data_IF_296033008810
#
_entry.id   IF_296033008810
#
_cell.length_a   1.000
_cell.length_b   1.000
_cell.length_c   1.000
_cell.angle_alpha   90.00
_cell.angle_beta   90.00
_cell.angle_gamma   90.00
#
_symmetry.space_group_name_H-M   'P 1'
#
loop_
_entity.id
_entity.type
_entity.pdbx_description
1 polymer ?
#
# COMPACT_ATOMS: atom_id res chain seq x y z
N UNK A 1 55.02 -5.87 -27.16
CA UNK A 1 54.34 -5.07 -26.68
C UNK A 1 54.21 -4.47 -25.50
N UNK A 2 55.43 -4.26 -24.72
CA UNK A 2 55.81 -3.05 -25.09
C UNK A 2 55.47 -1.71 -24.50
N UNK A 3 55.16 -1.33 -23.34
CA UNK A 3 54.62 -0.16 -22.87
C UNK A 3 54.84 -0.26 -21.17
N UNK A 4 55.84 -0.19 -20.61
CA UNK A 4 56.30 1.37 -20.17
C UNK A 4 55.23 2.90 -19.84
N UNK A 5 55.68 3.53 -18.72
CA UNK A 5 56.51 3.89 -17.54
C UNK A 5 55.85 5.11 -17.02
N UNK A 6 56.58 5.28 -15.84
CA UNK A 6 56.92 6.37 -15.17
C UNK A 6 55.35 7.02 -14.16
N UNK A 7 55.78 7.54 -12.89
CA UNK A 7 56.69 8.38 -12.21
C UNK A 7 57.24 7.85 -10.81
N UNK A 8 58.37 7.68 -11.62
CA UNK A 8 59.67 8.28 -9.95
C UNK A 8 59.26 10.03 -9.58
N UNK A 9 59.22 10.24 -7.99
CA UNK A 9 60.00 11.46 -7.62
C UNK A 9 60.26 11.29 -6.75
N UNK A 10 61.77 11.52 -6.48
CA UNK A 10 62.73 11.81 -5.68
C UNK A 10 63.20 12.87 -5.20
N UNK A 11 62.87 13.65 -3.76
CA UNK A 11 64.03 14.35 -3.08
C UNK A 11 64.23 14.00 -1.90
N UNK A 12 65.61 13.54 -1.66
CA UNK A 12 66.64 13.69 -1.06
C UNK A 12 67.14 15.21 -0.24
N UNK A 13 67.68 15.87 1.03
CA UNK A 13 68.52 16.15 1.59
C UNK A 13 68.85 15.85 3.36
N UNK A 14 69.61 15.70 3.32
CA UNK A 14 69.54 15.42 5.35
C UNK A 14 70.66 14.46 5.77
N UNK A 15 71.98 14.63 5.75
CA UNK A 15 73.13 14.20 6.66
C UNK A 15 73.30 12.82 7.61
N UNK A 16 73.48 11.75 7.24
CA UNK A 16 74.81 11.12 8.15
C UNK A 16 73.66 10.26 9.03
N UNK A 17 73.91 9.23 9.38
CA UNK A 17 74.25 8.32 10.33
C UNK A 17 74.33 6.89 10.03
N UNK A 18 75.51 6.18 9.86
CA UNK A 18 76.14 4.63 9.30
C UNK A 18 75.09 4.02 10.64
N UNK A 19 73.95 3.08 10.37
CA UNK A 19 73.58 1.93 10.81
C UNK A 19 73.24 1.11 10.12
N UNK A 20 74.25 0.02 10.31
CA UNK A 20 74.14 -1.49 9.76
C UNK A 20 72.87 -2.71 10.21
N UNK A 21 71.78 -2.18 9.16
CA UNK A 21 71.01 -2.84 9.98
C UNK A 21 71.02 -4.31 9.10
N UNK A 22 71.48 -5.24 10.00
CA UNK A 22 71.04 -6.79 9.74
C UNK A 22 69.52 -6.71 9.36
N UNK A 23 69.34 -7.42 7.86
CA UNK A 23 68.20 -7.33 7.70
C UNK A 23 68.08 -9.08 8.24
N UNK A 24 66.89 -9.29 9.03
CA UNK A 24 66.23 -10.25 9.46
C UNK A 24 65.50 -10.77 8.30
N UNK A 25 65.51 -11.83 7.58
CA UNK A 25 64.83 -12.33 6.62
C UNK A 25 63.43 -13.19 7.73
N UNK A 26 62.32 -12.16 8.13
CA UNK A 26 61.39 -12.95 8.23
C UNK A 26 60.81 -13.52 7.10
N UNK A 27 60.50 -14.72 7.51
CA UNK A 27 60.03 -15.29 6.55
C UNK A 27 58.67 -14.74 6.82
N UNK A 28 57.72 -14.13 5.78
CA UNK A 28 56.62 -13.81 5.35
C UNK A 28 55.76 -15.01 5.34
N UNK A 29 55.60 -15.61 6.84
CA UNK A 29 54.47 -16.98 6.61
C UNK A 29 53.24 -16.39 5.89
N UNK A 30 52.88 -16.81 4.76
CA UNK A 30 52.11 -16.23 3.71
C UNK A 30 50.65 -16.35 4.96
N UNK A 31 49.71 -15.49 5.09
CA UNK A 31 48.88 -15.64 5.85
C UNK A 31 47.52 -16.19 4.33
N UNK A 32 47.24 -17.63 5.35
CA UNK A 32 46.24 -18.74 4.34
C UNK A 32 45.06 -17.39 4.01
N UNK A 33 44.79 -17.16 2.56
CA UNK A 33 43.66 -16.26 2.03
C UNK A 33 42.48 -16.43 2.99
N UNK A 34 41.95 -15.48 3.56
CA UNK A 34 41.14 -15.41 4.89
C UNK A 34 40.00 -16.29 4.04
N UNK A 35 39.80 -17.34 5.20
CA UNK A 35 39.18 -18.19 4.58
C UNK A 35 37.50 -17.50 4.08
N UNK A 36 37.17 -18.02 3.00
CA UNK A 36 35.87 -17.32 2.05
C UNK A 36 34.78 -18.18 3.35
N UNK A 37 34.77 -16.88 3.98
CA UNK A 37 33.31 -17.22 5.33
C UNK A 37 32.39 -16.94 4.28
N UNK A 38 31.66 -18.37 3.08
CA UNK A 38 30.62 -18.53 2.92
C UNK A 38 29.07 -17.83 3.54
N UNK A 39 28.91 -16.57 2.82
CA UNK A 39 28.03 -15.98 3.69
C UNK A 39 26.94 -17.00 3.78
N UNK A 40 26.24 -17.23 4.89
CA UNK A 40 25.19 -17.84 5.24
C UNK A 40 23.76 -17.56 4.33
N UNK A 41 23.64 -18.50 3.45
CA UNK A 41 22.29 -18.61 2.62
C UNK A 41 20.89 -18.46 3.31
N UNK A 42 19.86 -17.30 3.28
CA UNK A 42 18.51 -17.31 3.76
C UNK A 42 18.07 -16.36 2.90
N UNK A 43 16.56 -17.79 3.37
CA UNK A 43 15.03 -17.47 2.56
C UNK A 43 14.45 -16.69 3.82
N UNK A 44 13.37 -15.47 3.89
CA UNK A 44 12.62 -15.18 4.57
C UNK A 44 11.57 -15.54 4.12
N UNK A 45 10.06 -15.13 5.37
CA UNK A 45 9.20 -15.07 4.78
C UNK A 45 8.65 -13.81 5.37
N UNK A 46 8.04 -12.61 4.90
CA UNK A 46 7.40 -11.70 5.54
C UNK A 46 5.80 -12.16 5.29
N UNK A 47 5.87 -11.84 7.14
CA UNK A 47 4.07 -12.28 7.24
C UNK A 47 3.29 -11.29 7.89
N UNK A 48 2.51 -10.42 6.95
CA UNK A 48 1.60 -9.29 7.59
C UNK A 48 0.39 -9.73 7.82
N UNK A 49 -0.08 -9.18 9.04
CA UNK A 49 -1.96 -9.68 9.36
C UNK A 49 -2.70 -8.56 8.17
N UNK A 50 -3.51 -9.38 8.38
CA UNK A 50 -4.92 -8.93 7.30
C UNK A 50 -5.39 -7.81 8.34
N UNK A 51 -5.55 -7.47 9.39
CA UNK A 51 -6.07 -6.65 9.80
C UNK A 51 -5.46 -5.46 9.90
N UNK A 52 -4.03 -5.45 10.06
CA UNK A 52 -3.50 -3.97 9.86
C UNK A 52 -2.99 -3.65 8.19
N UNK A 53 -3.35 -4.27 7.47
CA UNK A 53 -3.54 -3.97 6.17
C UNK A 53 -4.55 -3.03 6.46
N UNK A 54 -6.45 -4.13 6.58
CA UNK A 54 -7.72 -3.52 6.24
C UNK A 54 -7.74 -2.33 6.93
N UNK A 55 -7.20 -2.54 8.24
CA UNK A 55 -7.46 -1.12 8.85
C UNK A 55 -6.81 0.40 8.62
N UNK A 56 -6.22 0.19 7.67
CA UNK A 56 -5.79 1.33 6.94
C UNK A 56 -5.85 1.80 6.00
N UNK A 57 -7.45 0.78 5.12
CA UNK A 57 -8.45 1.02 4.07
C UNK A 57 -9.64 1.17 5.05
N UNK A 58 -10.25 0.36 5.59
CA UNK A 58 -11.52 0.56 5.95
C UNK A 58 -11.29 1.91 7.09
N UNK A 59 -12.39 3.04 6.43
CA UNK A 59 -12.62 4.36 6.74
C UNK A 59 -14.45 4.54 5.98
N UNK A 60 -14.70 5.10 7.29
CA UNK A 60 -16.33 5.89 6.79
C UNK A 60 -15.45 7.35 5.88
N UNK A 61 -16.38 7.98 5.12
CA UNK A 61 -16.12 9.12 4.53
C UNK A 61 -17.07 10.20 4.01
N UNK A 62 -17.04 11.40 4.01
CA UNK A 62 -18.08 12.85 4.13
C UNK A 62 -17.75 13.00 3.12
N UNK A 63 -18.10 13.84 1.69
CA UNK A 63 -17.57 14.80 1.10
C UNK A 63 -18.88 15.71 0.46
N UNK A 64 -18.85 16.73 0.68
CA UNK A 64 -20.23 17.73 -0.38
C UNK A 64 -19.11 18.07 -1.25
N UNK A 65 -20.33 18.00 -2.35
CA UNK A 65 -19.79 19.27 -3.51
C UNK A 65 -20.77 19.62 -4.59
N UNK A 66 -20.62 20.66 -5.22
CA UNK A 66 -21.17 21.86 -5.54
C UNK A 66 -21.54 20.53 -6.81
N UNK A 67 -23.63 21.09 -7.68
CA UNK A 67 -23.84 20.36 -8.26
C UNK A 67 -23.68 21.82 -9.12
N UNK A 68 -23.54 21.56 -10.74
CA UNK A 68 -23.96 22.52 -11.41
C UNK A 68 -23.85 21.97 -12.92
N UNK A 69 -24.26 21.25 -13.66
CA UNK A 69 -24.67 20.31 -14.70
C UNK A 69 -26.32 20.88 -15.33
N UNK A 70 -26.49 19.89 -16.79
CA UNK A 70 -27.80 20.60 -17.56
C UNK A 70 -28.38 19.01 -17.73
N UNK A 71 -29.52 18.95 -17.19
CA UNK A 71 -30.17 17.36 -17.70
C UNK A 71 -31.25 17.71 -18.17
N UNK A 72 -31.41 16.72 -19.17
CA UNK A 72 -32.50 17.30 -20.52
C UNK A 72 -33.11 18.57 -20.93
N UNK A 73 -31.68 19.26 -20.61
CA UNK A 73 -32.20 21.06 -20.66
C UNK A 73 -32.38 21.59 -19.82
N UNK A 74 -32.62 21.04 -18.92
CA UNK A 74 -32.51 21.76 -17.55
C UNK A 74 -31.24 22.24 -17.09
N UNK A 75 -31.03 23.69 -16.48
CA UNK A 75 -30.27 23.65 -16.16
C UNK A 75 -30.00 23.76 -14.79
N UNK A 76 -29.36 22.93 -13.57
CA UNK A 76 -29.35 22.39 -12.57
C UNK A 76 -28.52 22.92 -11.76
N UNK A 77 -28.54 23.13 -10.45
CA UNK A 77 -27.72 23.86 -9.76
C UNK A 77 -27.86 23.83 -8.07
N UNK A 78 -26.96 23.03 -7.23
CA UNK A 78 -27.05 22.85 -5.90
C UNK A 78 -25.66 22.31 -5.03
N UNK A 79 -26.19 21.31 -4.19
CA UNK A 79 -25.18 20.74 -3.49
C UNK A 79 -25.48 19.26 -3.39
N UNK A 80 -24.31 18.73 -3.41
CA UNK A 80 -24.34 16.73 -2.79
C UNK A 80 -23.69 16.61 -2.07
N UNK A 81 -24.10 15.90 -0.78
CA UNK A 81 -23.49 15.46 0.35
C UNK A 81 -23.04 13.53 -0.07
N UNK A 82 -22.41 12.87 0.12
CA UNK A 82 -21.66 11.44 -0.38
C UNK A 82 -21.13 11.38 0.58
N UNK A 83 -21.87 10.51 1.28
CA UNK A 83 -21.39 9.36 2.34
C UNK A 83 -21.34 8.03 1.95
N UNK A 84 -20.39 7.28 2.83
CA UNK A 84 -20.03 5.98 2.43
C UNK A 84 -19.33 5.30 3.62
N UNK A 85 -18.74 4.13 3.47
CA UNK A 85 -17.91 3.23 4.21
C UNK A 85 -16.97 2.13 3.18
N UNK A 86 -15.95 2.06 3.52
CA UNK A 86 -15.10 0.94 2.59
C UNK A 86 -15.06 -0.19 3.70
N UNK A 87 -15.26 -1.09 2.69
CA UNK A 87 -14.80 -2.50 3.33
C UNK A 87 -13.65 -3.31 2.78
N UNK A 88 -13.09 -3.43 3.36
CA UNK A 88 -11.94 -4.34 2.29
C UNK A 88 -11.65 -5.89 2.91
N UNK A 89 -11.45 -6.87 2.34
CA UNK A 89 -11.43 -8.66 2.82
C UNK A 89 -10.18 -8.63 1.69
N UNK A 90 -9.06 -9.20 2.46
CA UNK A 90 -8.47 -10.44 1.88
C UNK A 90 -8.79 -11.53 1.48
N UNK A 91 -8.44 -11.65 -0.42
CA UNK A 91 -8.87 -12.58 -0.50
C UNK A 91 -7.99 -13.82 -0.67
N UNK A 92 -7.77 -15.56 -0.78
CA UNK A 92 -7.13 -16.46 -1.03
C UNK A 92 -6.50 -16.55 -1.96
N UNK A 93 -5.49 -16.19 -1.98
CA UNK A 93 -4.40 -16.90 -3.57
C UNK A 93 -3.37 -17.16 -3.32
N UNK A 94 -2.99 -18.52 -3.40
CA UNK A 94 -1.88 -19.15 -3.54
C UNK A 94 -0.58 -18.79 -4.24
N UNK A 95 -0.49 -17.55 -5.68
CA UNK A 95 0.17 -17.41 -6.51
C UNK A 95 -0.02 -16.27 -6.49
N UNK A 96 -0.89 -15.42 -5.58
CA UNK A 96 -0.27 -13.97 -5.61
C UNK A 96 -0.75 -13.55 -4.22
N UNK A 97 -1.32 -12.44 -4.43
CA UNK A 97 -2.21 -11.32 -2.91
C UNK A 97 -3.10 -10.74 -4.11
N UNK A 98 -4.56 -10.91 -3.01
CA UNK A 98 -5.60 -9.99 -3.21
C UNK A 98 -6.29 -9.39 -2.53
N UNK A 99 -6.87 -8.17 -2.82
CA UNK A 99 -7.95 -8.10 -1.59
C UNK A 99 -8.68 -7.27 -2.71
N UNK A 100 -10.13 -7.28 -1.91
CA UNK A 100 -11.30 -7.07 -2.86
C UNK A 100 -12.07 -6.20 -1.68
N UNK A 101 -12.15 -4.84 -2.08
CA UNK A 101 -12.75 -4.15 -1.52
C UNK A 101 -14.26 -3.13 -1.82
N UNK A 102 -15.29 -3.53 -0.79
CA UNK A 102 -16.86 -2.85 -1.11
C UNK A 102 -16.85 -1.62 -0.67
N UNK A 103 -17.34 -0.59 -1.51
CA UNK A 103 -17.84 0.71 -1.04
C UNK A 103 -18.81 0.89 -0.71
N UNK A 104 -19.76 0.86 -0.23
CA UNK A 104 -21.32 1.36 0.36
C UNK A 104 -21.55 2.71 0.55
N UNK A 105 -22.38 3.16 -0.07
CA UNK A 105 -22.70 4.42 0.60
C UNK A 105 -24.39 5.39 -0.43
N UNK A 106 -24.16 6.38 0.06
CA UNK A 106 -25.34 7.36 -0.27
C UNK A 106 -24.74 8.58 -0.90
N UNK A 107 -25.45 9.26 -1.84
CA UNK A 107 -25.47 10.53 -2.41
C UNK A 107 -26.95 11.36 -2.30
N UNK A 108 -27.26 12.40 -1.83
CA UNK A 108 -28.34 13.06 -0.97
C UNK A 108 -28.08 14.45 -2.06
N UNK A 109 -28.89 14.72 -2.87
CA UNK A 109 -28.54 16.39 -3.88
C UNK A 109 -29.88 17.22 -3.63
N UNK A 110 -29.76 18.15 -3.26
CA UNK A 110 -30.40 19.65 -3.50
C UNK A 110 -30.29 19.99 -4.44
N UNK A 111 -31.47 20.88 -5.59
CA UNK A 111 -30.81 21.12 -6.67
C UNK A 111 -32.16 21.97 -7.19
N UNK A 112 -31.65 22.90 -7.56
CA UNK A 112 -32.67 23.93 -8.20
C UNK A 112 -32.25 24.13 -9.96
N UNK A 113 -33.45 23.52 -10.62
CA UNK A 113 -33.27 23.17 -12.13
C UNK A 113 -33.69 25.05 -12.55
N UNK A 114 -33.62 25.09 -14.03
CA UNK A 114 -34.45 26.40 -14.65
C UNK A 114 -34.08 25.70 -16.02
N UNK A 115 -35.25 26.45 -16.65
CA UNK A 115 -35.65 26.40 -17.89
C UNK A 115 -37.10 26.89 -18.36
N UNK A 116 -36.00 28.22 -19.11
CA UNK A 116 -37.04 29.49 -19.30
C UNK A 116 -37.50 29.76 -18.39
N UNK A 117 -39.20 30.53 -18.06
CA UNK A 117 -39.33 30.97 -16.98
C UNK A 117 -39.72 29.95 -15.99
N UNK A 118 -39.28 28.60 -16.22
CA UNK A 118 -39.93 27.46 -14.93
C UNK A 118 -38.60 27.68 -14.22
N UNK A 119 -39.10 26.71 -12.70
CA UNK A 119 -38.19 26.58 -11.97
C UNK A 119 -38.37 25.16 -11.17
N UNK A 120 -37.70 24.21 -11.05
CA UNK A 120 -37.71 23.23 -10.50
C UNK A 120 -36.91 22.60 -9.48
N UNK A 121 -37.42 22.49 -8.14
CA UNK A 121 -36.89 22.17 -7.24
C UNK A 121 -36.57 20.87 -6.69
N UNK A 122 -35.79 20.19 -7.07
CA UNK A 122 -35.77 18.64 -6.36
C UNK A 122 -34.35 18.03 -5.45
N UNK A 123 -34.97 16.87 -4.81
CA UNK A 123 -33.75 16.41 -4.72
C UNK A 123 -33.70 15.02 -5.09
N UNK A 124 -32.37 14.64 -4.68
CA UNK A 124 -32.03 13.55 -5.85
C UNK A 124 -31.22 12.00 -4.05
N UNK A 125 -32.10 11.16 -4.25
CA UNK A 125 -31.23 10.10 -3.41
C UNK A 125 -30.95 8.89 -4.01
N UNK A 126 -29.07 8.54 -4.17
CA UNK A 126 -28.22 7.78 -4.96
C UNK A 126 -27.88 7.00 -4.03
N UNK A 127 -28.32 5.82 -4.14
CA UNK A 127 -27.43 4.80 -3.27
C UNK A 127 -26.73 3.92 -4.46
N UNK A 128 -25.05 4.00 -3.88
CA UNK A 128 -24.55 3.14 -4.22
C UNK A 128 -23.35 2.19 -3.84
N UNK A 129 -22.96 1.08 -4.59
CA UNK A 129 -22.08 0.57 -4.54
C UNK A 129 -20.85 -0.22 -5.58
N UNK A 130 -19.90 0.00 -4.67
CA UNK A 130 -19.01 0.11 -5.87
C UNK A 130 -17.60 -1.35 -5.07
N UNK A 131 -17.03 -2.04 -5.95
CA UNK A 131 -16.12 -3.18 -5.94
C UNK A 131 -15.01 -2.51 -6.94
N UNK A 132 -13.91 -2.65 -5.79
CA UNK A 132 -12.09 -2.70 -6.21
C UNK A 132 -11.41 -3.81 -5.83
N UNK A 133 -10.87 -4.02 -6.82
CA UNK A 133 -9.63 -5.40 -6.28
C UNK A 133 -8.45 -4.21 -6.37
N UNK A 134 -7.71 -4.86 -5.38
CA UNK A 134 -6.29 -4.61 -5.40
C UNK A 134 -5.29 -5.84 -5.66
N UNK A 135 -4.20 -6.16 -6.15
CA UNK A 135 -3.64 -6.81 -5.91
C UNK A 135 -1.90 -6.73 -5.93
N UNK A 136 -1.21 -7.68 -5.52
CA UNK A 136 0.43 -7.00 -4.77
C UNK A 136 1.40 -7.61 -5.82
N UNK A 137 2.23 -6.82 -6.71
CA UNK A 137 3.07 -7.68 -7.58
C UNK A 137 4.16 -8.24 -7.65
N UNK A 138 4.00 -8.05 -6.26
CA UNK A 138 5.37 -8.18 -5.35
C UNK A 138 6.69 -7.60 -5.23
N UNK A 139 6.17 -6.16 -5.34
CA UNK A 139 6.89 -5.00 -5.59
C UNK A 139 6.22 -4.01 -4.57
N UNK A 140 4.82 -4.06 -5.42
CA UNK A 140 3.64 -2.52 -4.97
C UNK A 140 2.50 -3.45 -4.92
N UNK A 141 1.54 -2.65 -4.29
CA UNK A 141 0.04 -2.96 -4.66
C UNK A 141 -0.18 -1.59 -5.46
N UNK A 142 -1.03 -2.66 -6.26
CA UNK A 142 -1.94 -2.03 -7.82
C UNK A 142 -3.00 -2.06 -7.57
N UNK A 143 -4.09 -1.18 -8.28
CA UNK A 143 -5.07 -1.70 -8.14
C UNK A 143 -6.00 -1.34 -9.70
N UNK A 144 -6.89 -2.39 -9.60
CA UNK A 144 -8.02 -2.70 -11.07
C UNK A 144 -9.08 -1.46 -10.77
N UNK A 145 -9.27 -1.19 -11.84
CA UNK A 145 -10.19 0.13 -11.99
C UNK A 145 -12.00 -0.15 -11.49
N UNK A 146 -12.34 0.84 -10.40
CA UNK A 146 -13.27 0.44 -10.08
C UNK A 146 -14.58 0.10 -10.74
N UNK A 147 -15.66 -1.09 -9.79
CA UNK A 147 -16.91 -1.08 -10.85
C UNK A 147 -18.11 -0.57 -10.28
N UNK A 148 -18.58 0.49 -10.51
CA UNK A 148 -19.48 1.14 -9.72
C UNK A 148 -21.07 0.93 -10.10
N UNK A 149 -22.20 0.43 -8.96
CA UNK A 149 -23.31 0.41 -9.11
C UNK A 149 -23.82 1.62 -8.81
N UNK A 150 -24.83 1.78 -9.30
CA UNK A 150 -25.62 3.57 -8.75
C UNK A 150 -27.14 3.66 -9.44
N UNK A 151 -28.14 3.70 -7.99
CA UNK A 151 -29.28 3.91 -8.41
C UNK A 151 -29.80 5.27 -7.61
N UNK A 152 -30.79 5.72 -8.67
CA UNK A 152 -31.28 7.17 -7.92
C UNK A 152 -32.70 7.52 -8.41
N UNK A 153 -33.29 7.68 -7.05
CA UNK A 153 -34.97 8.42 -6.71
C UNK A 153 -34.63 9.49 -6.98
N UNK A 154 -35.71 10.16 -7.67
CA UNK A 154 -35.72 12.16 -7.83
C UNK A 154 -37.21 12.44 -7.19
N UNK A 155 -37.10 13.06 -6.35
CA UNK A 155 -38.11 13.94 -5.94
C UNK A 155 -38.02 15.48 -6.19
N UNK A 156 -39.36 15.78 -7.04
CA UNK A 156 -39.93 17.20 -7.36
C UNK A 156 -40.44 17.41 -6.13
N UNK A 157 -39.57 18.22 -5.40
CA UNK A 157 -39.99 19.03 -4.78
C UNK A 157 -40.86 20.32 -4.57
N UNK A 158 -40.80 21.13 -5.71
CA UNK A 158 -41.67 22.34 -6.17
C UNK A 158 -41.56 22.70 -7.09
N UNK A 159 -42.46 23.59 -7.96
CA UNK A 159 -42.24 23.80 -9.55
C UNK A 159 -42.72 25.15 -9.63
N UNK A 160 -41.69 26.02 -9.52
CA UNK A 160 -41.94 27.56 -9.83
C UNK A 160 -42.07 28.44 -11.27
N UNK A 161 -42.15 29.62 -11.49
CA UNK A 161 -42.29 30.25 -12.51
C UNK A 161 -41.63 31.95 -12.43
N UNK A 162 -40.93 32.29 -13.21
CA UNK A 162 -40.56 33.43 -12.81
C UNK A 162 -41.84 34.52 -13.83
N UNK A 163 -42.35 33.77 -14.46
CA UNK A 163 -43.42 34.27 -15.06
C UNK A 163 -44.44 34.63 -13.85
N UNK A 164 -45.39 36.84 -14.29
CA UNK A 164 -46.29 36.58 -13.17
C UNK A 164 -47.77 36.35 -13.61
N UNK A 165 -48.72 36.55 -12.76
CA UNK A 165 -50.05 36.56 -13.08
C UNK A 165 -50.61 34.35 -13.54
N UNK A 166 -51.55 34.43 -14.26
CA UNK A 166 -52.07 33.53 -15.30
C UNK A 166 -51.17 33.03 -16.05
N UNK A 167 -50.16 33.62 -16.30
CA UNK A 167 -49.06 33.11 -17.13
C UNK A 167 -48.06 32.37 -16.46
N UNK A 168 -47.51 32.46 -15.00
CA UNK A 168 -46.93 31.82 -14.69
C UNK A 168 -48.01 30.58 -13.73
N UNK A 169 -49.30 30.74 -13.73
CA UNK A 169 -50.13 28.93 -13.19
C UNK A 169 -50.11 28.24 -14.59
N UNK A 170 -50.17 29.09 -15.54
CA UNK A 170 -50.06 27.79 -16.85
C UNK A 170 -48.33 27.33 -16.85
N UNK A 171 -47.04 28.18 -16.85
CA UNK A 171 -45.90 27.71 -16.93
C UNK A 171 -45.47 26.46 -15.73
N UNK A 172 -46.23 26.61 -14.32
CA UNK A 172 -46.10 25.89 -13.59
C UNK A 172 -46.59 24.44 -13.79
N UNK A 173 -47.65 24.92 -14.14
CA UNK A 173 -49.09 23.51 -14.55
C UNK A 173 -48.02 22.36 -15.42
N UNK A 174 -47.63 23.63 -16.75
CA UNK A 174 -47.29 22.95 -17.97
C UNK A 174 -45.80 21.82 -17.11
N UNK A 175 -45.06 22.99 -16.39
CA UNK A 175 -43.93 22.38 -15.97
C UNK A 175 -44.01 21.40 -15.25
N UNK A 176 -44.63 21.23 -13.98
CA UNK A 176 -45.09 20.03 -13.26
C UNK A 176 -45.87 18.82 -13.89
N UNK A 177 -46.15 18.67 -14.86
CA UNK A 177 -46.53 17.62 -15.96
C UNK A 177 -45.06 17.02 -16.41
N UNK A 178 -44.25 17.90 -17.67
CA UNK A 178 -43.47 17.32 -18.51
C UNK A 178 -42.29 16.81 -17.26
N UNK A 179 -41.86 17.77 -16.18
CA UNK A 179 -41.30 17.14 -14.60
C UNK A 179 -41.57 15.48 -14.64
N UNK A 180 -43.08 15.45 -14.35
CA UNK A 180 -43.49 14.22 -13.83
C UNK A 180 -43.20 12.76 -15.57
N UNK A 181 -43.57 13.45 -16.44
CA UNK A 181 -43.06 12.73 -17.70
C UNK A 181 -41.88 12.22 -17.83
N UNK A 182 -41.00 13.06 -17.57
CA UNK A 182 -39.31 13.18 -17.64
C UNK A 182 -38.55 12.53 -16.89
N UNK A 183 -39.40 12.48 -15.34
CA UNK A 183 -38.52 11.87 -14.32
C UNK A 183 -37.70 10.90 -14.22
N UNK A 184 -38.03 9.29 -14.94
CA UNK A 184 -37.26 7.95 -15.13
C UNK A 184 -36.03 8.47 -15.90
N UNK A 185 -36.08 9.07 -17.26
CA UNK A 185 -35.09 9.76 -18.10
C UNK A 185 -34.26 10.01 -16.88
N UNK A 186 -34.48 11.51 -16.06
CA UNK A 186 -34.12 12.39 -15.52
C UNK A 186 -32.75 11.57 -14.25
N UNK A 187 -33.54 10.74 -13.76
CA UNK A 187 -33.03 9.66 -12.54
C UNK A 187 -31.90 8.45 -13.33
N UNK A 188 -32.30 7.92 -14.70
CA UNK A 188 -31.53 7.14 -15.13
C UNK A 188 -29.91 8.07 -15.80
N UNK A 189 -30.49 9.44 -16.26
CA UNK A 189 -29.34 9.91 -16.62
C UNK A 189 -28.21 10.21 -15.19
N UNK A 190 -29.12 10.52 -14.13
CA UNK A 190 -28.31 11.02 -12.80
C UNK A 190 -27.62 9.73 -12.23
N UNK A 191 -28.01 8.78 -12.18
CA UNK A 191 -27.45 7.25 -12.08
C UNK A 191 -26.40 7.06 -12.86
N UNK A 192 -26.44 7.35 -14.01
CA UNK A 192 -25.42 6.92 -15.15
C UNK A 192 -24.16 8.42 -14.72
N UNK A 193 -24.40 9.76 -14.67
CA UNK A 193 -23.53 10.74 -14.49
C UNK A 193 -23.01 10.55 -12.51
N UNK A 194 -23.50 10.16 -12.04
CA UNK A 194 -22.90 9.69 -10.38
C UNK A 194 -22.23 8.71 -10.37
N UNK A 195 -22.69 7.81 -11.57
CA UNK A 195 -21.95 6.18 -11.30
C UNK A 195 -19.98 6.17 -12.27
N UNK A 196 -20.56 7.49 -13.32
CA UNK A 196 -18.94 7.66 -13.29
C UNK A 196 -18.19 8.55 -12.75
N UNK A 197 -18.67 9.81 -12.29
CA UNK A 197 -18.09 10.69 -10.32
C UNK A 197 -17.04 9.78 -9.85
N UNK A 198 -18.05 8.96 -9.28
CA UNK A 198 -18.04 7.47 -8.62
C UNK A 198 -16.76 6.90 -8.36
N UNK A 199 -16.53 6.65 -9.45
CA UNK A 199 -15.95 5.88 -10.14
C UNK A 199 -14.13 6.54 -10.23
N UNK A 200 -14.32 7.60 -11.13
CA UNK A 200 -13.04 8.30 -10.71
C UNK A 200 -12.55 8.70 -9.35
N UNK A 201 -13.50 9.37 -8.32
CA UNK A 201 -13.53 9.62 -6.99
C UNK A 201 -12.39 8.70 -6.31
N UNK A 202 -13.62 7.51 -6.29
CA UNK A 202 -12.98 5.84 -5.84
C UNK A 202 -11.66 5.60 -6.58
N UNK A 203 -11.64 5.74 -7.52
CA UNK A 203 -9.88 5.69 -8.19
C UNK A 203 -8.89 6.39 -7.51
N UNK A 204 -9.12 8.00 -7.71
CA UNK A 204 -8.02 8.69 -7.18
C UNK A 204 -8.06 8.31 -5.92
N UNK A 205 -8.97 8.32 -4.65
CA UNK A 205 -8.68 8.06 -3.35
C UNK A 205 -7.98 6.19 -3.19
N UNK A 206 -8.70 5.82 -3.42
CA UNK A 206 -7.39 4.03 -3.65
C UNK A 206 -6.02 4.55 -4.07
N UNK A 207 -6.04 5.22 -5.34
CA UNK A 207 -4.09 4.86 -5.93
C UNK A 207 -3.09 6.40 -5.16
N UNK A 208 -4.22 7.37 -3.86
CA UNK A 208 -3.49 8.14 -2.76
C UNK A 208 -3.13 7.30 -1.80
N UNK A 209 -3.71 6.15 -1.35
CA UNK A 209 -4.18 5.35 0.19
C UNK A 209 -2.45 4.09 -0.69
N UNK A 210 -3.07 3.94 -2.17
CA UNK A 210 -2.08 2.88 -2.24
C UNK A 210 -0.59 3.08 -2.34
N UNK A 211 -0.02 4.51 -2.79
CA UNK A 211 0.84 5.14 -3.21
C UNK A 211 1.77 5.29 -1.74
N UNK A 212 0.38 6.24 -0.76
CA UNK A 212 1.26 6.00 0.31
C UNK A 212 1.48 4.65 1.47
N UNK A 213 0.84 3.78 1.18
CA UNK A 213 1.02 2.61 1.43
C UNK A 213 2.39 1.72 0.85
N UNK A 214 2.64 1.38 -0.54
CA UNK A 214 3.48 1.67 -1.21
C UNK A 214 5.31 2.44 -0.96
N UNK A 215 4.89 3.53 -0.73
CA UNK A 215 6.24 4.37 0.43
C UNK A 215 6.20 3.90 2.02
N UNK A 216 5.43 3.17 2.10
CA UNK A 216 6.06 2.85 3.65
C UNK A 216 6.58 1.76 3.86
N UNK A 217 6.41 0.87 2.54
CA UNK A 217 7.02 -0.61 2.50
C UNK A 217 8.08 -0.19 1.77
N UNK A 218 7.78 0.39 1.33
CA UNK A 218 9.54 0.72 0.52
C UNK A 218 10.17 1.43 1.34
N UNK A 219 9.91 1.99 1.95
CA UNK A 219 10.60 2.75 3.49
C UNK A 219 11.54 1.68 3.93
N UNK A 220 10.44 0.87 4.73
CA UNK A 220 10.39 -0.40 5.77
C UNK A 220 11.81 -1.58 4.87
N UNK A 221 11.32 -1.71 4.05
CA UNK A 221 12.17 -2.52 2.85
C UNK A 221 13.30 -2.04 3.15
N UNK A 222 13.75 -0.62 2.40
CA UNK A 222 14.92 0.36 2.20
C UNK A 222 16.06 0.44 3.69
N UNK A 223 15.33 0.02 4.50
CA UNK A 223 16.05 0.20 6.43
C UNK A 223 16.35 -0.97 6.64
N UNK A 224 16.43 -1.84 5.95
CA UNK A 224 17.08 -3.31 5.66
C UNK A 224 18.41 -3.25 4.56
N UNK A 225 19.32 -3.16 4.85
CA UNK A 225 20.44 -2.57 3.83
C UNK A 225 21.44 -3.72 3.32
N UNK A 226 20.86 -5.43 3.66
CA UNK A 226 20.96 -6.53 3.21
C UNK A 226 19.75 -7.10 2.49
N UNK A 227 18.24 -6.48 2.48
CA UNK A 227 17.34 -6.83 1.66
C UNK A 227 17.20 -6.07 0.52
N UNK A 228 17.99 -5.07 0.08
CA UNK A 228 18.55 -4.40 -1.13
C UNK A 228 19.00 -5.39 -2.56
N UNK A 229 19.87 -6.79 -1.65
CA UNK A 229 20.69 -7.79 -2.29
C UNK A 229 19.60 -9.14 -2.58
N UNK A 230 18.21 -9.16 -2.00
CA UNK A 230 17.34 -9.17 -2.20
C UNK A 230 16.18 -9.50 -3.36
N UNK A 231 15.99 -9.78 -4.65
CA UNK A 231 15.80 -9.61 -5.51
C UNK A 231 14.24 -9.33 -5.68
N UNK A 232 13.30 -10.03 -6.75
CA UNK A 232 12.11 -9.88 -6.91
C UNK A 232 11.15 -10.87 -5.58
N UNK A 233 10.39 -10.95 -5.03
CA UNK A 233 10.05 -11.79 -3.94
C UNK A 233 9.67 -13.13 -4.76
N UNK A 234 10.15 -14.27 -4.19
CA UNK A 234 10.44 -15.70 -5.07
C UNK A 234 8.45 -16.08 -4.98
N UNK A 235 7.95 -15.78 -4.37
CA UNK A 235 6.36 -16.10 -3.76
C UNK A 235 6.03 -14.62 -3.31
N UNK A 236 4.48 -14.95 -3.53
CA UNK A 236 3.26 -13.88 -2.93
C UNK A 236 2.43 -14.65 -2.78
N UNK A 237 1.80 -14.90 -1.43
CA UNK A 237 0.83 -15.54 -1.16
C UNK A 237 -0.59 -14.67 -0.17
N UNK A 238 -1.71 -14.68 -0.34
CA UNK A 238 -2.59 -14.31 0.67
C UNK A 238 -3.66 -15.38 1.05
N UNK A 239 -3.66 -15.25 2.19
CA UNK A 239 -5.09 -15.73 2.83
C UNK A 239 -5.89 -14.97 4.00
N UNK A 240 -7.08 -15.32 4.31
CA UNK A 240 -8.31 -14.59 4.90
C UNK A 240 -7.35 -13.60 5.77
N UNK A 241 -6.53 -14.47 6.93
CA UNK A 241 -6.10 -13.60 7.68
C UNK A 241 -4.60 -13.32 7.75
N UNK A 242 -3.64 -13.27 6.90
CA UNK A 242 -2.45 -13.02 6.33
C UNK A 242 -1.85 -12.49 4.92
N UNK A 243 -1.09 -11.77 5.00
CA UNK A 243 -0.31 -11.86 3.17
C UNK A 243 1.02 -12.07 3.75
N UNK A 244 1.64 -13.62 2.69
CA UNK A 244 2.99 -13.87 3.20
C UNK A 244 3.84 -13.30 2.14
N UNK A 245 4.60 -12.81 1.88
CA UNK A 245 5.95 -12.20 1.07
C UNK A 245 7.07 -12.98 1.36
N UNK A 246 7.18 -14.33 0.58
CA UNK A 246 8.88 -15.45 0.56
C UNK A 246 9.54 -14.12 -0.52
N UNK A 247 10.77 -13.94 0.41
CA UNK A 247 12.18 -13.24 -0.30
C UNK A 247 13.41 -14.57 -0.03
N UNK A 248 13.94 -14.20 -0.96
CA UNK A 248 15.15 -14.95 -1.33
C UNK A 248 16.02 -13.90 -1.73
N UNK A 249 17.38 -14.22 -1.06
CA UNK A 249 18.70 -13.64 -1.47
C UNK A 249 19.27 -14.15 -3.27
N UNK A 250 18.92 -13.31 -4.06
CA UNK A 250 19.31 -13.48 -5.70
C UNK A 250 20.32 -14.79 -5.94
N UNK A 251 21.67 -15.11 -4.73
CA UNK A 251 22.15 -16.42 -4.77
C UNK A 251 21.55 -17.63 -4.75
N UNK A 252 19.90 -17.34 -4.32
CA UNK A 252 19.16 -18.41 -4.07
C UNK A 252 17.77 -18.65 -5.13
N UNK A 253 17.95 -17.82 -6.19
CA UNK A 253 16.51 -17.26 -6.88
C UNK A 253 16.32 -18.63 -7.22
N UNK A 254 17.10 -19.83 -7.78
CA UNK A 254 16.64 -20.83 -8.63
C UNK A 254 16.21 -21.99 -7.25
N UNK A 255 16.06 -21.78 -6.23
CA UNK A 255 15.43 -22.99 -5.49
C UNK A 255 14.19 -23.19 -4.98
N UNK A 256 13.50 -24.44 -4.93
CA UNK A 256 12.23 -24.53 -4.59
C UNK A 256 11.77 -23.75 -3.31
N UNK A 257 10.32 -23.35 -3.75
CA UNK A 257 9.64 -22.34 -2.68
C UNK A 257 10.10 -23.26 -1.63
N UNK A 258 10.09 -22.71 -0.39
CA UNK A 258 10.12 -22.75 0.81
C UNK A 258 8.83 -23.97 1.38
N UNK A 259 8.90 -24.74 1.95
CA UNK A 259 7.76 -25.51 2.99
C UNK A 259 7.45 -23.93 3.90
N UNK A 260 5.60 -23.96 3.46
CA UNK A 260 4.93 -22.83 4.08
C UNK A 260 5.60 -22.97 5.60
N UNK A 261 5.49 -21.70 6.60
CA UNK A 261 6.06 -21.64 8.01
C UNK A 261 4.96 -22.59 8.05
N UNK A 262 4.62 -23.00 9.93
CA UNK A 262 3.70 -23.40 10.55
C UNK A 262 2.54 -22.55 10.81
N UNK A 263 0.93 -22.89 10.49
CA UNK A 263 0.20 -21.87 11.03
C UNK A 263 0.08 -21.33 11.85
N UNK A 264 -0.17 -20.29 12.19
CA UNK A 264 -0.20 -19.03 13.90
C UNK A 264 -0.65 -20.46 14.58
N UNK A 265 -0.58 -20.66 15.64
CA UNK A 265 -1.07 -21.47 16.90
C UNK A 265 -1.84 -20.34 17.57
N UNK A 266 -2.22 -19.34 17.21
CA UNK A 266 -3.72 -18.67 17.59
C UNK A 266 -3.55 -17.59 16.65
N UNK A 267 -5.16 -17.08 16.10
CA UNK A 267 -5.62 -16.16 15.07
C UNK A 267 -4.93 -14.83 15.52
N UNK A 268 -5.25 -14.96 17.13
CA UNK A 268 -5.25 -13.57 18.12
C UNK A 268 -4.20 -13.07 18.17
N UNK A 269 -2.75 -13.37 17.85
CA UNK A 269 -1.47 -13.32 17.71
C UNK A 269 -0.77 -13.10 16.72
N UNK A 270 -1.97 -13.63 15.48
CA UNK A 270 -1.33 -13.25 13.70
C UNK A 270 -2.05 -12.00 13.64
N UNK A 271 -3.26 -11.63 14.36
CA UNK A 271 -4.05 -10.51 13.67
C UNK A 271 -3.35 -9.06 14.27
N UNK A 272 -2.35 -8.53 15.11
CA UNK A 272 -1.58 -7.65 15.52
C UNK A 272 -0.01 -7.46 14.97
N UNK A 273 0.94 -8.65 14.96
CA UNK A 273 2.07 -8.73 15.15
C UNK A 273 2.14 -8.73 13.41
N UNK A 274 3.57 -8.10 12.81
CA UNK A 274 4.12 -8.20 11.87
C UNK A 274 5.42 -9.10 11.94
N UNK A 275 5.40 -10.26 11.25
CA UNK A 275 6.04 -11.40 11.23
C UNK A 275 7.47 -11.31 10.37
N UNK A 276 8.46 -11.86 10.98
CA UNK A 276 9.60 -12.23 10.07
C UNK A 276 10.44 -13.16 10.33
N UNK A 277 9.91 -14.34 9.27
CA UNK A 277 10.74 -15.38 9.56
C UNK A 277 11.59 -15.99 8.72
N UNK A 278 12.90 -16.26 9.52
CA UNK A 278 14.17 -17.06 9.09
C UNK A 278 14.37 -17.88 8.81
N UNK A 279 14.31 -18.96 7.69
CA UNK A 279 14.84 -20.44 7.49
C UNK A 279 16.39 -20.38 7.45
N UNK A 280 16.56 -21.34 8.30
CA UNK A 280 18.23 -21.78 7.83
C UNK A 280 18.38 -22.82 7.32
N UNK A 281 18.87 -22.94 6.16
CA UNK A 281 19.40 -24.72 6.23
C UNK A 281 20.23 -25.28 7.26
N UNK A 282 19.71 -26.75 7.42
CA UNK A 282 20.59 -27.62 8.30
C UNK A 282 21.51 -27.86 7.58
N UNK A 283 23.10 -27.36 7.94
CA UNK A 283 24.18 -27.64 7.46
C UNK A 283 24.90 -27.56 7.79
N UNK A 284 25.40 -25.44 8.43
CA UNK A 284 26.56 -24.92 9.14
C UNK A 284 26.41 -24.43 9.94
N UNK A 285 26.66 -24.79 10.81
CA UNK A 285 27.23 -23.94 12.65
C UNK A 285 25.78 -23.48 13.21
N UNK A 286 25.11 -23.73 14.11
CA UNK A 286 23.55 -22.95 14.39
C UNK A 286 24.40 -21.78 14.77
N UNK A 287 25.66 -21.64 16.02
CA UNK A 287 26.02 -20.12 16.34
C UNK A 287 26.24 -19.25 15.42
N UNK A 288 26.10 -19.67 14.11
CA UNK A 288 26.24 -18.49 12.95
C UNK A 288 25.11 -17.88 12.61
N UNK A 289 24.14 -18.53 13.20
CA UNK A 289 22.28 -18.11 12.75
C UNK A 289 22.33 -16.67 13.47
N UNK A 290 22.53 -16.66 14.91
CA UNK A 290 22.27 -15.86 15.57
C UNK A 290 22.79 -14.54 15.91
N UNK A 291 24.53 -14.85 15.29
CA UNK A 291 25.68 -14.12 15.38
C UNK A 291 25.47 -13.21 14.40
N UNK A 292 25.54 -13.80 13.12
CA UNK A 292 24.96 -13.15 11.80
C UNK A 292 24.07 -12.90 11.88
N UNK A 293 22.55 -13.07 12.61
CA UNK A 293 21.79 -11.87 12.67
C UNK A 293 21.67 -10.69 13.71
N UNK A 294 22.14 -11.13 14.52
CA UNK A 294 22.96 -9.95 15.68
C UNK A 294 23.58 -8.67 14.77
N UNK A 295 24.40 -9.49 14.14
CA UNK A 295 25.06 -8.66 13.34
C UNK A 295 24.31 -7.74 12.05
N UNK A 296 23.59 -8.62 11.61
CA UNK A 296 22.64 -7.78 10.53
C UNK A 296 21.18 -6.96 10.79
N UNK A 297 20.61 -7.36 12.18
CA UNK A 297 19.32 -6.75 12.71
C UNK A 297 19.75 -5.46 13.31
N UNK A 298 21.49 -5.03 14.00
CA UNK A 298 21.90 -3.85 14.67
C UNK A 298 21.30 -2.81 13.61
N UNK A 299 22.54 -3.24 12.50
CA UNK A 299 22.17 -1.78 11.58
C UNK A 299 20.41 -1.14 11.57
N UNK A 300 19.56 -2.54 11.53
CA UNK A 300 18.16 -2.04 11.62
C UNK A 300 17.17 -1.46 12.66
N UNK A 301 18.21 -2.33 13.98
CA UNK A 301 17.88 -1.19 15.13
C UNK A 301 18.38 -0.09 15.43
N UNK A 302 19.33 0.16 14.98
CA UNK A 302 20.19 1.48 14.89
C UNK A 302 19.65 2.36 13.74
N UNK A 303 19.11 2.00 12.94
CA UNK A 303 18.15 2.92 11.84
C UNK A 303 17.06 3.23 12.24
N UNK A 304 16.39 1.95 13.03
CA UNK A 304 15.18 2.23 13.63
C UNK A 304 14.69 3.04 14.62
N UNK A 305 15.92 3.31 15.08
CA UNK A 305 16.27 4.12 16.86
C UNK A 305 16.68 5.92 16.10
N UNK A 306 17.71 5.90 14.98
CA UNK A 306 17.76 6.99 14.41
C UNK A 306 16.24 8.00 13.66
N UNK A 307 15.73 7.16 13.11
CA UNK A 307 14.71 8.20 12.11
C UNK A 307 13.47 8.38 12.55
N UNK A 308 12.92 8.33 13.99
CA UNK A 308 12.08 8.66 14.25
C UNK A 308 11.73 9.48 16.03
N UNK A 309 11.40 10.82 15.68
CA UNK A 309 10.87 11.88 16.67
C UNK A 309 9.69 11.29 16.79
N UNK A 310 8.99 9.97 17.01
CA UNK A 310 7.91 9.59 16.89
C UNK A 310 8.22 8.43 18.25
N UNK A 311 8.85 8.59 19.37
CA UNK A 311 8.91 7.82 20.68
C UNK A 311 8.75 8.79 21.40
N UNK A 312 7.57 8.53 21.88
CA UNK A 312 6.92 8.34 22.99
C UNK A 312 6.32 6.85 23.32
N UNK A 313 6.22 5.62 22.38
CA UNK A 313 5.58 4.77 22.57
C UNK A 313 6.35 2.85 21.92
N UNK A 314 7.57 3.10 21.69
CA UNK A 314 8.36 1.86 21.28
C UNK A 314 9.18 1.33 22.09
N UNK A 315 9.37 0.54 23.05
CA UNK A 315 10.11 0.41 24.48
C UNK A 315 10.40 -1.18 23.71
N UNK A 316 11.52 -1.69 24.13
CA UNK A 316 12.01 -2.94 24.11
C UNK A 316 11.18 -4.32 24.23
N UNK A 317 9.63 -4.09 24.58
CA UNK A 317 8.52 -4.57 24.74
C UNK A 317 7.70 -5.07 23.95
N UNK A 318 8.65 -4.05 22.54
CA UNK A 318 7.40 -4.44 21.21
C UNK A 318 8.17 -5.23 20.07
N UNK A 319 9.60 -5.81 20.54
CA UNK A 319 10.01 -6.59 19.73
C UNK A 319 10.55 -8.33 20.39
N UNK A 320 9.37 -9.26 19.73
CA UNK A 320 9.98 -10.37 20.39
C UNK A 320 10.63 -11.32 19.52
N UNK A 321 11.68 -11.81 19.56
CA UNK A 321 12.40 -13.07 18.91
C UNK A 321 11.87 -14.75 19.17
N UNK A 322 11.66 -15.51 18.85
CA UNK A 322 11.13 -16.85 19.23
C UNK A 322 12.08 -17.87 17.80
N UNK A 323 11.86 -19.10 18.62
CA UNK A 323 12.64 -19.94 18.20
C UNK A 323 11.44 -20.94 17.53
N UNK A 324 11.21 -21.49 16.25
CA UNK A 324 10.05 -21.99 16.28
C UNK A 324 10.27 -23.21 15.11
N UNK A 325 10.93 -24.34 15.35
CA UNK A 325 11.59 -25.83 14.63
C UNK A 325 12.75 -24.98 14.43
N UNK A 326 12.81 -24.98 12.87
CA UNK A 326 14.07 -24.42 12.01
C UNK A 326 13.93 -22.93 11.97
N UNK A 327 12.71 -22.27 12.53
CA UNK A 327 12.31 -21.11 12.11
C UNK A 327 12.77 -19.81 13.03
N UNK A 328 13.37 -18.75 12.49
CA UNK A 328 13.61 -17.82 13.55
C UNK A 328 12.52 -16.81 12.97
N UNK A 329 11.44 -16.44 14.21
CA UNK A 329 10.36 -15.82 14.14
C UNK A 329 10.63 -14.31 14.48
N UNK A 330 10.84 -12.99 14.34
CA UNK A 330 10.47 -12.35 14.51
C UNK A 330 9.23 -11.39 14.56
N UNK A 331 8.78 -10.88 15.80
CA UNK A 331 7.04 -10.22 15.94
C UNK A 331 7.61 -8.97 15.96
N UNK A 332 6.72 -8.28 15.09
CA UNK A 332 7.00 -6.76 15.26
C UNK A 332 5.22 -6.51 16.29
N UNK A 333 5.32 -6.38 17.36
CA UNK A 333 4.08 -6.12 18.13
C UNK A 333 4.05 -4.03 18.17
N UNK A 334 2.40 -3.96 17.56
CA UNK A 334 2.22 -2.52 17.02
C UNK A 334 2.59 -1.27 18.25
#
# INVERSE_FOLDING_TARGET
MVGLCSKLTLVCWGAGMLLTATLCRCHAEELPPPATTSEPEFTALLRIPSALLIESVNRRFHHRKPVDRVILGTHSRGTADCVGQVHCTLAENRQGAEFNCHVVGTITSQTRGTQGPAIIHSQAHTAYRAHKTIFFDGRQFQSRPATVCANTALTISEVDSTAPGLRGRLVRRVASRRAADLRGEAEAITAGLARQELQVAIDAEFDTRLAAINQALNLRLSLLPHLSDWGQPLAVRSYTHCLEICLASDRLANRQLLPPPPEPESQAAADQAVELWLHAEQGRGEPSLLATWLRWSRPWLDLYTANRGLLSELTDEKIRIERQQNWLVLRLLP
#
